data_IF_769497950713
#
_entry.id   IF_769497950713
#
_cell.length_a   1.000
_cell.length_b   1.000
_cell.length_c   1.000
_cell.angle_alpha   90.00
_cell.angle_beta   90.00
_cell.angle_gamma   90.00
#
_symmetry.space_group_name_H-M   'P 1'
#
loop_
_entity.id
_entity.type
_entity.pdbx_description
1 polymer ?
#
# COMPACT_ATOMS: atom_id res chain seq x y z
N UNK A 1 6.87 -14.68 -24.43
CA UNK A 1 5.76 -15.72 -23.99
C UNK A 1 4.64 -14.81 -24.29
N UNK A 2 4.17 -15.23 -25.72
CA UNK A 2 3.02 -14.20 -26.07
C UNK A 2 1.73 -15.08 -25.29
N UNK A 3 1.29 -14.30 -23.99
CA UNK A 3 -0.34 -14.46 -23.74
C UNK A 3 -1.22 -13.72 -24.89
N UNK A 4 -1.80 -14.89 -25.51
CA UNK A 4 -2.54 -14.57 -26.68
C UNK A 4 -3.95 -14.40 -25.67
N UNK A 5 -5.10 -13.65 -25.38
CA UNK A 5 -5.96 -13.55 -24.56
C UNK A 5 -6.60 -12.89 -25.81
N UNK A 6 -7.36 -14.39 -26.10
CA UNK A 6 -8.47 -14.44 -26.95
C UNK A 6 -9.94 -14.17 -26.40
N UNK A 7 -9.97 -12.92 -26.38
CA UNK A 7 -11.48 -12.51 -25.93
C UNK A 7 -12.31 -12.91 -27.14
N UNK A 8 -12.98 -13.88 -26.89
CA UNK A 8 -14.29 -14.24 -27.76
C UNK A 8 -15.24 -13.61 -27.27
N UNK A 9 -15.84 -12.87 -28.52
CA UNK A 9 -17.10 -12.25 -27.94
C UNK A 9 -18.19 -13.18 -27.74
N UNK A 10 -19.08 -12.53 -26.58
CA UNK A 10 -20.56 -13.17 -26.27
C UNK A 10 -21.63 -12.62 -27.67
N UNK A 11 -21.48 -13.58 -28.21
CA UNK A 11 -22.35 -13.41 -30.04
C UNK A 11 -24.00 -13.38 -29.01
N UNK A 12 -24.71 -12.06 -28.68
CA UNK A 12 -26.35 -11.62 -28.39
C UNK A 12 -26.63 -12.19 -29.55
N UNK A 13 -27.00 -13.49 -30.16
CA UNK A 13 -28.41 -13.93 -30.29
C UNK A 13 -29.73 -13.84 -29.90
N UNK A 14 -30.56 -13.18 -30.45
CA UNK A 14 -31.63 -13.02 -29.90
C UNK A 14 -32.03 -12.85 -28.09
N UNK A 15 -31.21 -12.23 -27.54
CA UNK A 15 -30.82 -11.96 -26.30
C UNK A 15 -30.36 -12.74 -25.63
N UNK A 16 -29.95 -13.73 -26.14
CA UNK A 16 -29.35 -15.28 -25.02
C UNK A 16 -27.98 -15.21 -25.07
N UNK A 17 -27.27 -15.16 -23.97
CA UNK A 17 -25.75 -14.96 -23.66
C UNK A 17 -25.23 -16.31 -24.12
N UNK A 18 -24.45 -16.60 -24.45
CA UNK A 18 -23.89 -18.06 -24.42
C UNK A 18 -22.61 -18.19 -24.65
N UNK A 19 -21.45 -19.14 -24.01
CA UNK A 19 -20.11 -19.06 -23.64
C UNK A 19 -19.81 -20.37 -24.11
N UNK A 20 -18.47 -20.66 -24.86
CA UNK A 20 -18.28 -21.64 -25.68
C UNK A 20 -17.11 -22.51 -24.25
N UNK A 21 -17.65 -23.79 -24.21
CA UNK A 21 -16.77 -24.84 -23.83
C UNK A 21 -16.03 -26.04 -24.15
N UNK A 22 -15.15 -26.60 -23.71
CA UNK A 22 -14.26 -27.55 -24.82
C UNK A 22 -14.43 -29.24 -23.94
N UNK A 23 -15.59 -29.78 -25.01
CA UNK A 23 -15.87 -31.02 -24.14
C UNK A 23 -14.08 -31.81 -24.19
N UNK A 24 -15.07 -33.25 -23.45
CA UNK A 24 -13.80 -34.36 -23.60
C UNK A 24 -12.95 -35.20 -24.71
N UNK A 25 -13.58 -34.53 -25.84
CA UNK A 25 -13.02 -34.72 -27.15
C UNK A 25 -11.94 -33.43 -27.40
N UNK A 26 -12.29 -32.52 -27.26
CA UNK A 26 -11.40 -31.28 -27.54
C UNK A 26 -12.23 -30.27 -28.40
N UNK A 27 -13.36 -30.93 -28.52
CA UNK A 27 -14.72 -29.69 -29.75
C UNK A 27 -15.07 -28.59 -28.56
N UNK A 28 -14.67 -27.64 -29.47
CA UNK A 28 -15.98 -26.34 -28.75
C UNK A 28 -16.93 -26.34 -28.76
N UNK A 29 -17.99 -26.60 -28.03
CA UNK A 29 -19.59 -26.79 -27.89
C UNK A 29 -20.09 -24.96 -27.37
N UNK A 30 -21.14 -24.54 -27.78
CA UNK A 30 -21.61 -23.30 -27.48
C UNK A 30 -22.62 -23.65 -26.67
N UNK A 31 -22.86 -23.12 -25.12
CA UNK A 31 -23.58 -23.41 -23.94
C UNK A 31 -24.34 -22.12 -23.53
N UNK A 32 -25.45 -22.44 -23.09
CA UNK A 32 -26.54 -21.35 -22.70
C UNK A 32 -26.26 -20.81 -21.17
N UNK A 33 -25.53 -19.49 -21.21
CA UNK A 33 -24.92 -18.79 -20.19
C UNK A 33 -25.93 -17.99 -18.98
N UNK A 34 -26.90 -19.10 -18.97
CA UNK A 34 -28.17 -18.76 -17.66
C UNK A 34 -27.61 -19.11 -16.29
N UNK A 35 -26.69 -19.95 -16.42
CA UNK A 35 -25.91 -19.76 -15.87
C UNK A 35 -24.50 -20.48 -15.67
N UNK A 36 -23.73 -18.83 -15.66
CA UNK A 36 -22.31 -18.94 -16.25
C UNK A 36 -21.34 -19.28 -15.15
N UNK A 37 -20.47 -20.26 -15.20
CA UNK A 37 -19.33 -20.50 -13.58
C UNK A 37 -18.63 -18.79 -13.93
N UNK A 38 -17.97 -18.57 -12.79
CA UNK A 38 -17.09 -17.65 -12.61
C UNK A 38 -15.76 -17.59 -13.46
N UNK A 39 -15.06 -19.07 -13.37
CA UNK A 39 -14.15 -18.73 -14.29
C UNK A 39 -14.18 -18.84 -15.10
N UNK A 40 -14.92 -18.51 -16.34
CA UNK A 40 -15.03 -18.24 -17.72
C UNK A 40 -14.89 -16.62 -17.43
N UNK A 41 -14.77 -15.95 -16.70
CA UNK A 41 -14.77 -14.89 -16.71
C UNK A 41 -13.60 -14.24 -15.85
N UNK A 42 -12.93 -15.02 -15.15
CA UNK A 42 -11.39 -15.09 -15.11
C UNK A 42 -10.25 -15.30 -15.66
N UNK A 43 -8.85 -14.42 -15.46
CA UNK A 43 -7.83 -15.12 -15.83
C UNK A 43 -6.78 -15.03 -15.10
N UNK A 44 -5.99 -16.01 -14.98
CA UNK A 44 -4.72 -16.42 -14.36
C UNK A 44 -3.86 -15.28 -14.37
N UNK A 45 -3.08 -14.27 -13.62
CA UNK A 45 -2.18 -13.53 -13.61
C UNK A 45 -1.31 -14.10 -12.78
N UNK A 46 0.27 -14.29 -13.25
CA UNK A 46 1.25 -15.17 -13.03
C UNK A 46 1.81 -13.67 -11.72
N UNK A 47 1.72 -13.96 -10.68
CA UNK A 47 2.68 -13.55 -9.88
C UNK A 47 3.77 -13.61 -9.23
N UNK A 48 5.02 -13.05 -8.38
CA UNK A 48 6.30 -13.13 -8.63
C UNK A 48 6.90 -11.93 -7.77
N UNK A 49 7.66 -11.83 -6.74
CA UNK A 49 8.36 -11.01 -6.24
C UNK A 49 10.07 -10.52 -6.99
N UNK A 50 10.19 -9.05 -6.82
CA UNK A 50 11.67 -9.18 -7.28
C UNK A 50 12.79 -9.88 -7.19
N UNK A 51 13.55 -9.95 -7.92
CA UNK A 51 14.71 -10.58 -7.60
C UNK A 51 15.57 -9.81 -6.45
N UNK A 52 16.33 -10.53 -5.95
CA UNK A 52 16.95 -9.95 -4.53
C UNK A 52 18.03 -8.59 -5.05
N UNK A 53 18.89 -8.69 -6.48
CA UNK A 53 19.61 -8.43 -7.23
C UNK A 53 18.73 -6.78 -7.49
N UNK A 54 17.65 -6.40 -6.88
CA UNK A 54 17.45 -5.16 -7.31
C UNK A 54 16.69 -4.30 -6.02
N UNK A 55 17.48 -3.49 -5.98
CA UNK A 55 16.98 -2.27 -4.97
C UNK A 55 15.77 -2.06 -4.86
N UNK A 56 14.33 -2.11 -3.86
CA UNK A 56 13.48 -1.75 -3.68
C UNK A 56 13.17 -0.35 -3.59
N UNK A 57 12.17 0.52 -4.70
CA UNK A 57 12.19 2.02 -4.38
C UNK A 57 11.90 2.05 -3.03
N UNK A 58 11.04 2.12 -2.51
CA UNK A 58 10.68 2.54 -1.05
C UNK A 58 11.78 1.74 -0.10
N UNK A 59 11.80 2.09 0.86
CA UNK A 59 12.99 1.68 2.23
C UNK A 59 12.03 0.23 2.76
N UNK A 60 12.93 -0.52 2.86
CA UNK A 60 11.72 -1.83 3.23
C UNK A 60 12.07 -1.92 5.27
N UNK A 61 12.73 -0.82 5.64
CA UNK A 61 12.70 -0.30 6.75
C UNK A 61 11.95 0.79 7.40
N UNK A 62 11.10 1.35 6.48
CA UNK A 62 10.21 2.03 6.69
C UNK A 62 8.79 1.59 7.40
N UNK A 63 8.73 2.12 8.53
CA UNK A 63 7.46 2.17 9.56
C UNK A 63 7.37 3.09 9.88
N UNK A 64 6.21 4.16 9.00
CA UNK A 64 5.29 4.98 8.94
C UNK A 64 3.98 4.36 8.78
N UNK A 65 3.32 4.45 9.53
CA UNK A 65 2.00 3.82 9.70
C UNK A 65 1.09 3.99 8.14
N UNK A 66 0.30 3.01 7.84
CA UNK A 66 -0.71 3.19 6.51
C UNK A 66 -1.82 4.16 6.75
N UNK A 67 -2.28 4.73 5.76
CA UNK A 67 -3.52 5.42 5.56
C UNK A 67 -4.82 4.76 5.57
N UNK A 68 -5.19 5.81 6.34
CA UNK A 68 -6.83 4.93 6.74
C UNK A 68 -7.62 3.28 7.43
N UNK A 69 -5.91 3.71 8.24
CA UNK A 69 -6.01 2.64 9.37
C UNK A 69 -6.55 2.67 10.62
N UNK A 70 -7.93 2.27 11.09
CA UNK A 70 -8.50 3.10 12.12
C UNK A 70 -7.64 2.10 13.87
N UNK A 71 -6.43 1.54 13.91
CA UNK A 71 -5.59 1.25 15.03
C UNK A 71 -4.82 2.44 15.61
N UNK A 72 -4.82 2.12 17.09
CA UNK A 72 -4.41 3.51 17.43
C UNK A 72 -3.39 3.64 17.58
N UNK A 73 -2.40 2.97 17.34
CA UNK A 73 -0.71 3.19 16.84
C UNK A 73 -0.64 2.88 15.88
N UNK A 74 -1.48 3.27 14.53
CA UNK A 74 -1.42 3.71 13.01
C UNK A 74 -2.05 4.56 12.49
N UNK A 75 -2.50 5.75 13.48
CA UNK A 75 -2.87 6.84 13.28
C UNK A 75 -1.40 7.92 12.46
N UNK A 76 -1.54 8.36 11.17
CA UNK A 76 -1.22 9.33 10.75
C UNK A 76 -1.03 10.51 11.68
N UNK A 77 0.02 11.00 11.85
CA UNK A 77 0.03 12.62 12.84
C UNK A 77 1.39 12.97 12.37
N UNK A 78 1.71 14.39 12.83
CA UNK A 78 2.64 15.13 12.47
C UNK A 78 3.62 14.51 13.80
N UNK A 79 3.34 14.14 14.78
CA UNK A 79 4.28 13.29 15.76
C UNK A 79 4.91 12.35 15.29
N UNK A 80 4.23 11.64 14.55
CA UNK A 80 4.43 10.41 14.10
C UNK A 80 5.63 10.52 12.64
N UNK A 81 5.20 11.20 12.32
CA UNK A 81 5.96 11.98 10.87
C UNK A 81 7.58 12.08 11.53
N UNK A 82 7.88 12.87 12.72
CA UNK A 82 8.63 13.54 12.93
C UNK A 82 9.48 12.07 13.77
N UNK A 83 9.07 11.43 14.38
CA UNK A 83 9.74 9.83 14.94
C UNK A 83 10.31 9.28 14.02
N UNK A 84 9.28 9.48 13.01
CA UNK A 84 9.67 8.15 11.68
C UNK A 84 10.76 8.79 11.29
N UNK A 85 11.20 10.29 10.82
CA UNK A 85 12.41 11.06 10.53
C UNK A 85 13.36 11.19 11.42
N UNK A 86 13.62 10.47 12.57
CA UNK A 86 14.46 11.09 13.96
C UNK A 86 15.17 9.33 13.69
N UNK A 87 14.03 8.16 13.52
CA UNK A 87 14.76 6.82 13.42
C UNK A 87 15.14 6.50 12.01
N UNK A 88 14.80 7.37 11.14
CA UNK A 88 15.49 6.67 10.20
C UNK A 88 16.95 7.16 9.61
N UNK A 89 17.76 6.15 9.21
CA UNK A 89 19.20 6.17 8.90
C UNK A 89 19.66 7.96 8.01
N UNK A 90 18.77 8.78 7.31
CA UNK A 90 19.11 9.35 6.55
C UNK A 90 17.69 10.16 6.02
N UNK A 91 17.48 11.15 5.87
CA UNK A 91 16.24 12.17 5.57
C UNK A 91 15.28 11.72 4.43
N UNK A 92 16.46 11.30 2.85
CA UNK A 92 16.33 10.46 2.09
C UNK A 92 15.64 9.07 2.23
N UNK A 93 16.42 8.55 3.20
CA UNK A 93 15.47 7.08 3.80
C UNK A 93 14.12 7.20 3.86
N UNK A 94 13.78 8.10 5.07
CA UNK A 94 12.86 8.74 5.62
C UNK A 94 11.65 8.78 4.98
N UNK A 95 11.84 9.55 3.65
CA UNK A 95 11.03 10.40 3.07
C UNK A 95 10.59 9.15 1.51
N UNK A 96 11.89 7.89 1.74
CA UNK A 96 11.47 7.13 0.50
C UNK A 96 10.97 6.08 1.17
N UNK A 97 9.76 6.18 2.12
CA UNK A 97 8.77 5.72 1.99
C UNK A 97 7.22 6.22 1.51
N UNK A 98 6.60 5.59 0.97
CA UNK A 98 4.98 5.93 0.08
C UNK A 98 4.24 6.35 1.00
N UNK A 99 3.97 5.79 2.50
CA UNK A 99 3.30 6.60 3.34
C UNK A 99 3.69 7.74 3.79
N UNK A 100 4.61 8.13 3.64
CA UNK A 100 4.65 9.52 4.03
C UNK A 100 5.02 10.32 3.42
N UNK A 101 4.88 10.07 2.12
CA UNK A 101 5.31 10.72 0.93
C UNK A 101 3.52 11.08 0.89
N UNK A 102 2.44 10.21 0.32
CA UNK A 102 0.98 10.12 0.52
C UNK A 102 0.61 10.91 1.97
N UNK A 103 1.30 11.23 3.07
CA UNK A 103 0.57 12.08 4.28
C UNK A 103 0.69 13.15 3.89
N UNK A 104 2.30 13.74 3.15
CA UNK A 104 2.76 14.70 3.08
C UNK A 104 1.98 15.63 1.67
N UNK A 105 1.01 15.04 0.96
CA UNK A 105 0.55 15.49 -0.21
C UNK A 105 -1.05 15.82 0.48
N UNK A 106 -1.63 14.85 1.38
CA UNK A 106 -2.87 14.77 1.98
C UNK A 106 -2.95 15.04 3.58
N UNK A 107 -1.76 16.24 4.16
CA UNK A 107 -1.99 16.47 5.23
C UNK A 107 -2.43 17.94 5.44
N UNK A 108 -3.63 17.90 5.85
CA UNK A 108 -4.68 19.08 6.10
C UNK A 108 -3.64 20.37 6.91
N UNK A 109 -3.05 20.02 8.11
CA UNK A 109 -2.28 20.61 8.90
C UNK A 109 -1.38 22.34 8.07
N UNK A 110 -0.92 21.61 7.22
CA UNK A 110 -0.32 22.20 6.27
C UNK A 110 -0.05 21.75 4.52
N UNK A 111 -0.99 22.01 3.82
CA UNK A 111 -1.44 21.06 2.43
C UNK A 111 0.12 21.48 1.74
N UNK A 112 0.67 20.96 0.97
CA UNK A 112 2.06 20.86 0.23
C UNK A 112 1.14 20.41 -1.18
N UNK A 113 1.43 21.80 -2.11
CA UNK A 113 1.21 21.61 -3.64
C UNK A 113 2.07 20.08 -4.30
N UNK A 114 1.52 19.84 -5.86
CA UNK A 114 2.04 19.07 -6.22
C UNK A 114 3.26 19.16 -6.62
N UNK A 115 3.44 20.66 -6.89
CA UNK A 115 4.88 21.12 -7.65
C UNK A 115 5.48 21.41 -6.28
N UNK A 116 5.28 21.78 -5.24
CA UNK A 116 6.26 21.79 -3.92
C UNK A 116 6.65 20.52 -3.73
N UNK A 117 5.46 19.54 -3.92
CA UNK A 117 6.55 17.92 -3.49
C UNK A 117 7.65 16.88 -4.90
N UNK A 118 7.57 17.98 -5.85
CA UNK A 118 8.09 17.35 -7.13
C UNK A 118 9.28 16.86 -6.87
N UNK A 119 9.98 18.07 -6.47
CA UNK A 119 11.61 18.10 -6.03
C UNK A 119 11.93 16.49 -5.28
N UNK A 120 11.20 16.57 -3.97
CA UNK A 120 11.33 15.54 -3.36
C UNK A 120 10.97 14.01 -4.22
N UNK A 121 10.10 14.46 -4.31
CA UNK A 121 9.63 12.86 -5.46
C UNK A 121 10.70 12.50 -6.41
N UNK A 122 11.40 13.71 -7.10
CA UNK A 122 12.20 13.03 -8.14
C UNK A 122 13.91 12.95 -7.64
N UNK A 123 14.17 13.13 -6.04
CA UNK A 123 14.95 12.93 -5.29
C UNK A 123 14.65 11.59 -4.85
N UNK A 124 13.75 11.09 -4.32
CA UNK A 124 13.25 9.73 -3.86
C UNK A 124 13.18 8.73 -5.07
N UNK A 125 12.76 9.20 -6.46
CA UNK A 125 13.04 8.46 -7.23
C UNK A 125 14.88 8.27 -7.88
N UNK A 126 15.66 9.36 -8.04
CA UNK A 126 16.86 9.16 -8.33
C UNK A 126 17.92 8.41 -7.71
N UNK A 127 17.46 8.41 -5.97
CA UNK A 127 17.93 8.41 -4.91
C UNK A 127 19.19 9.68 -4.53
N UNK A 128 18.82 10.42 -4.72
CA UNK A 128 19.68 11.51 -4.95
C UNK A 128 19.17 12.44 -3.15
N UNK A 129 20.29 11.73 -1.99
CA UNK A 129 20.34 12.54 -0.94
C UNK A 129 20.54 14.18 -1.01
N UNK A 130 21.67 14.67 -1.53
CA UNK A 130 22.15 16.26 -1.61
C UNK A 130 20.47 16.80 -1.93
N UNK A 131 19.60 16.35 -3.21
CA UNK A 131 18.64 17.06 -3.70
C UNK A 131 17.56 16.95 -2.21
N UNK A 132 17.49 16.20 -1.86
CA UNK A 132 16.19 15.81 -0.66
C UNK A 132 16.83 16.54 0.55
N UNK A 133 17.74 16.88 0.91
CA UNK A 133 18.21 17.77 1.97
C UNK A 133 18.13 19.61 1.92
N UNK A 134 18.31 19.33 0.64
CA UNK A 134 17.81 21.20 -0.66
C UNK A 134 16.43 21.03 -0.28
N UNK A 135 15.78 20.35 -0.29
CA UNK A 135 14.06 20.22 -0.53
C UNK A 135 13.57 20.70 0.89
N UNK A 136 14.47 19.73 2.06
CA UNK A 136 14.15 19.80 3.61
C UNK A 136 14.51 21.67 4.15
N UNK A 137 15.28 22.32 2.88
CA UNK A 137 15.44 23.52 3.54
C UNK A 137 14.43 24.65 3.16
N UNK A 138 13.40 24.05 2.14
CA UNK A 138 12.76 25.28 1.43
C UNK A 138 11.27 25.88 2.45
N UNK A 139 10.99 26.51 2.23
CA UNK A 139 10.45 27.73 3.65
C UNK A 139 9.04 26.77 4.06
N UNK A 140 8.45 26.63 3.05
CA UNK A 140 6.85 25.66 3.03
C UNK A 140 7.36 24.31 3.96
N UNK A 141 7.68 23.43 3.62
CA UNK A 141 8.51 22.11 4.04
C UNK A 141 8.84 22.46 5.52
N UNK A 142 9.79 23.19 5.56
CA UNK A 142 10.77 23.70 6.90
C UNK A 142 9.34 23.99 7.92
N UNK A 143 8.57 24.68 7.18
CA UNK A 143 7.29 24.86 8.33
C UNK A 143 6.48 23.52 9.06
N UNK A 144 6.32 22.52 7.97
CA UNK A 144 5.65 22.11 7.97
C UNK A 144 6.54 20.70 9.24
N UNK A 145 7.79 20.34 8.90
CA UNK A 145 8.61 19.73 9.76
C UNK A 145 9.14 20.35 11.10
N UNK A 146 9.16 21.68 10.73
CA UNK A 146 9.24 22.28 12.60
C UNK A 146 7.84 21.89 13.12
N UNK A 147 6.65 22.47 12.63
CA UNK A 147 5.11 21.97 13.37
C UNK A 147 5.68 20.48 14.11
N UNK A 148 5.93 19.68 13.04
CA UNK A 148 6.21 18.30 13.60
C UNK A 148 7.05 17.93 14.83
N UNK A 149 8.27 19.08 15.14
CA UNK A 149 9.04 18.61 15.72
C UNK A 149 8.46 19.26 17.29
N UNK A 150 7.32 20.67 17.18
CA UNK A 150 7.26 20.91 18.02
C UNK A 150 6.21 20.15 18.28
N UNK A 151 5.18 19.28 18.19
CA UNK A 151 4.10 18.43 18.12
C UNK A 151 4.59 17.06 18.76
N UNK A 152 5.80 16.82 18.50
CA UNK A 152 6.62 15.92 19.44
C UNK A 152 6.75 16.12 21.02
N UNK A 153 6.89 17.18 21.67
CA UNK A 153 7.37 17.84 22.54
C UNK A 153 5.74 18.20 23.31
N UNK A 154 4.63 17.63 23.16
CA UNK A 154 3.23 17.90 24.13
C UNK A 154 3.62 17.02 24.23
N UNK A 155 3.19 17.17 25.72
CA UNK A 155 3.31 16.18 26.88
C UNK A 155 2.21 15.17 26.16
N UNK A 156 1.96 14.12 26.13
CA UNK A 156 1.63 12.90 25.32
C UNK A 156 0.49 12.58 26.70
N UNK A 157 -0.80 13.23 26.33
CA UNK A 157 -1.98 12.67 27.60
C UNK A 157 -1.53 11.15 27.35
N UNK A 158 -1.20 10.56 28.45
CA UNK A 158 -1.27 9.10 28.47
C UNK A 158 -2.40 8.41 28.29
N UNK A 159 -2.67 8.08 27.23
CA UNK A 159 -3.35 6.80 26.74
C UNK A 159 -2.73 5.83 26.14
N UNK A 160 -1.40 5.25 26.94
CA UNK A 160 -0.64 3.98 27.09
C UNK A 160 -1.60 2.74 27.54
N UNK A 161 -2.33 2.58 26.51
CA UNK A 161 -2.74 1.28 26.32
C UNK A 161 -2.33 0.41 25.03
N UNK A 162 -0.91 0.23 25.59
CA UNK A 162 -0.04 -0.66 24.34
C UNK A 162 -0.93 -2.07 24.00
N UNK A 163 -2.13 -2.00 22.47
CA UNK A 163 -2.57 -2.68 22.04
C UNK A 163 -1.67 -3.06 20.87
N UNK A 164 -0.72 -3.62 21.17
CA UNK A 164 0.42 -4.48 20.12
C UNK A 164 0.13 -4.73 19.25
N UNK A 165 0.13 -4.95 17.99
CA UNK A 165 -0.06 -5.01 16.59
C UNK A 165 0.19 -6.01 16.00
N UNK A 166 -0.19 -7.32 15.68
CA UNK A 166 0.20 -8.70 15.11
C UNK A 166 -0.12 -8.74 13.18
N UNK A 167 0.69 -9.37 12.67
CA UNK A 167 0.76 -9.28 11.10
C UNK A 167 0.26 -10.39 10.75
N UNK A 168 -0.44 -10.81 10.16
CA UNK A 168 -1.11 -12.03 9.22
C UNK A 168 0.10 -12.95 8.64
N UNK A 169 -0.09 -13.96 8.46
CA UNK A 169 1.12 -14.52 7.39
C UNK A 169 0.04 -15.17 6.44
N UNK A 170 -0.75 -14.43 6.24
CA UNK A 170 -1.33 -15.32 5.12
C UNK A 170 -1.49 -13.98 4.19
N UNK A 171 -2.13 -13.11 4.62
CA UNK A 171 -2.33 -11.78 3.91
C UNK A 171 -1.53 -10.38 4.27
N UNK A 172 -0.78 -10.71 5.13
CA UNK A 172 -0.22 -9.91 5.67
C UNK A 172 -0.59 -8.20 6.16
N UNK A 173 -1.94 -8.77 6.93
CA UNK A 173 -2.79 -7.45 7.27
C UNK A 173 -2.58 -7.20 8.47
N UNK A 174 -2.44 -6.13 9.40
CA UNK A 174 -1.54 -6.08 10.09
C UNK A 174 -2.98 -5.98 11.25
N UNK A 175 -3.19 -6.95 12.52
CA UNK A 175 -4.68 -6.68 13.17
C UNK A 175 -4.73 -6.35 14.63
N UNK A 176 -5.60 -5.65 15.27
CA UNK A 176 -5.04 -5.37 16.72
C UNK A 176 -4.70 -6.68 17.57
N UNK A 177 -3.85 -6.09 18.96
CA UNK A 177 -3.58 -7.57 19.07
C UNK A 177 -4.72 -7.94 19.75
N UNK A 178 -6.04 -7.57 20.30
CA UNK A 178 -7.06 -8.63 21.23
C UNK A 178 -8.06 -9.67 20.42
N UNK A 179 -7.44 -9.74 18.74
CA UNK A 179 -8.40 -10.10 17.86
C UNK A 179 -7.28 -11.29 17.58
N UNK A 180 -8.12 -12.51 17.97
CA UNK A 180 -7.60 -14.16 17.38
C UNK A 180 -7.51 -14.07 16.01
N UNK A 181 -8.22 -13.52 15.30
CA UNK A 181 -8.49 -13.98 13.87
C UNK A 181 -7.99 -12.75 12.94
N UNK A 182 -8.12 -13.03 11.76
CA UNK A 182 -7.43 -11.55 10.96
C UNK A 182 -8.86 -10.92 10.23
N UNK A 183 -9.26 -9.83 10.40
CA UNK A 183 -10.54 -8.97 9.84
C UNK A 183 -10.00 -9.18 8.25
N UNK A 184 -8.94 -9.29 7.68
CA UNK A 184 -9.30 -9.11 6.41
C UNK A 184 -9.29 -10.25 5.35
N UNK A 185 -9.02 -11.70 6.18
CA UNK A 185 -9.38 -13.04 4.94
C UNK A 185 -9.87 -14.47 6.68
N UNK A 186 -10.36 -13.75 7.70
CA UNK A 186 -10.88 -14.56 8.98
C UNK A 186 -9.79 -15.52 9.62
N UNK A 187 -8.68 -15.64 8.86
CA UNK A 187 -7.85 -16.80 9.37
C UNK A 187 -7.14 -16.32 11.11
N UNK A 188 -7.14 -17.63 11.64
CA UNK A 188 -6.74 -17.50 13.10
C UNK A 188 -5.25 -17.30 13.34
N UNK A 189 -4.41 -16.14 14.06
CA UNK A 189 -3.51 -15.51 14.51
C UNK A 189 -2.34 -16.89 14.05
N UNK A 190 -2.58 -17.82 15.05
CA UNK A 190 -1.86 -18.63 15.17
C UNK A 190 -2.44 -19.76 14.60
N UNK A 191 -2.20 -19.65 13.15
CA UNK A 191 -2.36 -20.87 12.09
C UNK A 191 -2.01 -21.92 12.78
N UNK A 192 -2.03 -22.98 13.22
CA UNK A 192 -1.14 -24.56 13.89
C UNK A 192 -1.32 -25.31 12.16
N UNK A 193 -0.08 -24.74 11.48
CA UNK A 193 0.28 -26.21 10.78
C UNK A 193 0.39 -27.37 11.87
#
# INVERSE_FOLDING_TARGET
>A
MDITVTLFFSQKIDGIVLYQERDEYGNDVGVSAKRLPVAYLLVDVPCGVAPSTSQPRFSPGATFPPANRPLQDHLQSLKGLHEHIQNSPSFLEAMSDLHVLLYLATNDALPLTIEQLEPLLQAVRTRDEDAAESWRSEGHVATLLQLAACDHNSPAANSSSESGVWTCQLCTFHNAAPLDSCEMCAMPRNNAM
#
